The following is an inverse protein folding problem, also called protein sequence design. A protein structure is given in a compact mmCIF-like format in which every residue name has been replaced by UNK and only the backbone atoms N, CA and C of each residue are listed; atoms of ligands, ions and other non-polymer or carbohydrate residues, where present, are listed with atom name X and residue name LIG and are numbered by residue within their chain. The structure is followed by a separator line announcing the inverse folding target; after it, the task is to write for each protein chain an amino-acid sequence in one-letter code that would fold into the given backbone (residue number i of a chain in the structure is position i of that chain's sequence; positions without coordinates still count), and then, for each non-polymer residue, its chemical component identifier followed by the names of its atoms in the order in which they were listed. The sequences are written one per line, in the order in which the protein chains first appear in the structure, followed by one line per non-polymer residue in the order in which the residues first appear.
data_IF_004281229502
#
_entry.id   IF_004281229502
#
_cell.length_a   1.000
_cell.length_b   1.000
_cell.length_c   1.000
_cell.angle_alpha   90.00
_cell.angle_beta   90.00
_cell.angle_gamma   90.00
#
_symmetry.space_group_name_H-M   'P 1'
#
loop_
_entity.id
_entity.type
_entity.pdbx_description
1 polymer ?
#
# COMPACT_ATOMS: atom_id res chain seq x y z
N UNK A 1 -6.03 4.62 -0.01
CA UNK A 1 -6.05 4.34 -1.30
C UNK A 1 -6.42 2.77 -1.54
N UNK A 2 -7.15 2.97 -2.70
CA UNK A 2 -7.73 1.85 -3.45
C UNK A 2 -6.79 0.65 -3.79
N UNK A 3 -6.96 -0.45 -4.05
CA UNK A 3 -5.92 -0.89 -4.72
C UNK A 3 -6.94 -1.88 -5.58
N UNK A 4 -7.22 -2.09 -6.91
CA UNK A 4 -8.22 -2.98 -7.78
C UNK A 4 -6.99 -3.56 -9.04
N UNK A 5 -7.54 -4.52 -9.62
CA UNK A 5 -6.60 -4.97 -10.33
C UNK A 5 -7.04 -5.06 -11.56
N UNK A 6 -8.37 -4.27 -11.87
CA UNK A 6 -8.51 -3.82 -13.33
C UNK A 6 -9.19 -2.02 -13.02
N UNK A 7 -8.58 -0.88 -13.80
CA UNK A 7 -8.81 0.67 -13.87
C UNK A 7 -10.35 0.72 -13.60
N UNK A 8 -10.91 -0.10 -15.08
CA UNK A 8 -12.19 0.52 -15.82
C UNK A 8 -13.53 0.31 -15.06
N UNK A 9 -13.06 -1.19 -14.49
CA UNK A 9 -14.38 -2.07 -13.99
C UNK A 9 -14.04 -1.47 -11.83
N UNK A 10 -12.84 -1.48 -11.73
CA UNK A 10 -12.13 -1.00 -10.43
C UNK A 10 -12.47 -2.78 -9.38
N UNK A 11 -12.46 -3.40 -9.97
CA UNK A 11 -12.32 -4.45 -9.43
C UNK A 11 -11.82 -4.64 -8.37
N UNK A 12 -11.92 -5.01 -6.82
CA UNK A 12 -11.13 -5.05 -5.67
C UNK A 12 -10.22 -5.84 -5.77
N UNK A 13 -8.79 -5.36 -5.11
CA UNK A 13 -8.02 -6.43 -5.20
C UNK A 13 -7.21 -6.80 -3.47
N UNK A 14 -8.21 -7.42 -2.92
CA UNK A 14 -7.84 -7.73 -1.52
C UNK A 14 -6.27 -8.61 -1.07
N UNK A 15 -5.68 -9.48 -2.28
CA UNK A 15 -4.46 -10.06 -1.97
C UNK A 15 -4.10 -9.50 -2.25
N UNK A 16 -3.63 -8.43 -3.28
CA UNK A 16 -3.07 -7.39 -4.03
C UNK A 16 -2.17 -6.64 -2.93
N UNK A 17 -3.96 -6.17 -2.16
CA UNK A 17 -3.09 -5.36 -0.76
C UNK A 17 -2.65 -5.68 0.25
N UNK A 18 -3.53 -7.24 0.60
CA UNK A 18 -2.49 -8.05 1.71
C UNK A 18 -1.15 -7.91 1.32
N UNK A 19 -0.68 -8.16 0.28
CA UNK A 19 0.85 -8.35 0.08
C UNK A 19 1.75 -7.09 0.02
N UNK A 20 1.03 -6.40 -0.77
CA UNK A 20 2.05 -4.87 -0.40
C UNK A 20 2.30 -4.38 1.28
N UNK A 21 0.78 -4.59 2.16
CA UNK A 21 1.00 -4.21 3.33
C UNK A 21 2.31 -5.19 3.47
N UNK A 22 2.32 -6.50 3.77
CA UNK A 22 2.93 -7.10 3.89
C UNK A 22 4.61 -7.07 3.65
N UNK A 23 5.23 -6.84 2.21
CA UNK A 23 6.06 -6.44 1.74
C UNK A 23 6.58 -4.96 2.41
N UNK A 24 5.51 -4.02 2.80
CA UNK A 24 6.08 -2.53 3.40
C UNK A 24 6.58 -3.17 4.57
N UNK A 25 6.10 -3.59 5.16
CA UNK A 25 6.42 -4.17 6.36
C UNK A 25 7.48 -4.94 6.57
N UNK A 26 8.20 -5.78 6.23
CA UNK A 26 9.51 -6.15 6.00
C UNK A 26 10.36 -5.24 5.67
N UNK A 27 10.00 -3.84 4.97
CA UNK A 27 11.15 -3.04 4.83
C UNK A 27 11.24 -1.61 5.62
N UNK A 28 10.40 -1.96 6.90
CA UNK A 28 10.03 -1.24 7.61
C UNK A 28 8.91 -0.10 7.96
N UNK A 29 7.90 -0.38 6.88
CA UNK A 29 6.92 0.99 7.02
C UNK A 29 5.44 -0.46 7.40
N UNK A 30 4.91 0.69 8.66
CA UNK A 30 3.81 -0.32 9.29
C UNK A 30 3.12 0.69 8.67
N UNK A 31 1.77 0.42 7.80
CA UNK A 31 0.66 0.33 7.07
C UNK A 31 -0.86 -0.24 8.13
N UNK A 32 -1.81 0.61 7.90
CA UNK A 32 -2.63 0.07 8.91
C UNK A 32 -3.57 -0.86 7.77
N UNK A 33 -3.80 -2.21 7.98
CA UNK A 33 -4.39 -3.37 7.86
C UNK A 33 -5.49 -3.29 7.25
N UNK A 34 -5.81 -4.20 5.48
CA UNK A 34 -7.10 -3.31 4.83
C UNK A 34 -7.83 -3.11 5.53
N UNK A 35 -8.65 -2.05 5.38
CA UNK A 35 -9.68 -1.77 5.83
C UNK A 35 -11.05 -1.55 4.42
N UNK A 36 -12.17 -1.43 4.47
CA UNK A 36 -13.40 -0.86 3.48
C UNK A 36 -13.62 -2.47 3.34
N UNK A 37 -14.92 -2.57 2.51
CA UNK A 37 -15.95 -3.66 2.20
C UNK A 37 -15.37 -4.60 1.89
N UNK A 38 -14.13 -4.63 0.66
CA UNK A 38 -13.22 -5.27 -0.10
C UNK A 38 -12.59 -5.71 0.25
N UNK A 39 -12.03 -5.10 1.14
CA UNK A 39 -10.84 -5.72 2.51
C UNK A 39 -9.32 -4.84 1.34
N UNK A 40 -9.78 -4.43 0.53
CA UNK A 40 -8.76 -3.67 -0.71
C UNK A 40 -8.44 -2.06 -0.53
N UNK A 41 -8.55 -1.37 0.58
CA UNK A 41 -8.30 -0.01 0.80
C UNK A 41 -6.95 -0.04 1.77
N UNK A 42 -6.13 0.69 1.25
CA UNK A 42 -4.87 0.90 2.35
C UNK A 42 -4.63 2.38 3.55
N UNK A 43 -5.18 2.38 4.10
CA UNK A 43 -5.10 3.52 5.32
C UNK A 43 -3.14 4.19 5.80
N UNK A 44 -3.20 5.63 5.02
CA UNK A 44 -1.92 6.19 5.44
C UNK A 44 -2.78 7.21 6.50
N UNK A 45 -2.62 7.07 7.89
CA UNK A 45 -2.01 7.94 8.92
C UNK A 45 -0.78 8.22 9.65
N UNK A 46 -0.06 8.97 9.04
CA UNK A 46 1.13 8.69 9.93
C UNK A 46 0.42 9.63 11.02
N UNK A 47 1.37 9.98 12.35
CA UNK A 47 1.31 10.79 13.49
C UNK A 47 1.40 12.30 13.05
N UNK A 48 0.71 13.54 13.64
CA UNK A 48 1.07 14.86 12.93
C UNK A 48 2.03 15.47 13.43
N UNK A 49 3.30 14.22 14.11
CA UNK A 49 4.65 15.07 14.62
C UNK A 49 5.46 14.38 13.71
N UNK A 50 4.78 13.95 12.73
CA UNK A 50 6.19 13.18 11.78
C UNK A 50 7.18 14.36 10.98
N UNK A 51 8.22 14.03 11.02
CA UNK A 51 9.13 14.97 9.60
C UNK A 51 9.02 14.63 8.28
N UNK A 52 9.41 15.71 7.78
CA UNK A 52 8.98 15.45 6.38
C UNK A 52 10.16 14.56 6.09
N UNK A 53 11.35 13.87 6.39
CA UNK A 53 12.20 12.92 5.91
C UNK A 53 11.61 11.80 6.35
N UNK A 54 10.60 11.62 7.27
CA UNK A 54 10.16 9.87 7.55
C UNK A 54 8.70 10.15 6.83
N UNK A 55 8.33 10.96 6.25
CA UNK A 55 6.96 10.40 5.31
C UNK A 55 7.44 10.41 4.65
N UNK A 56 8.64 11.27 3.34
CA UNK A 56 9.25 10.70 2.41
C UNK A 56 9.97 9.25 2.59
N UNK A 57 10.69 9.20 3.22
CA UNK A 57 10.51 7.73 3.24
C UNK A 57 9.74 6.37 3.59
N UNK A 58 8.62 6.85 4.19
CA UNK A 58 7.60 6.02 4.33
C UNK A 58 7.01 5.94 2.76
N UNK A 59 6.91 6.93 1.86
CA UNK A 59 6.03 7.07 0.70
C UNK A 59 7.27 6.55 -0.38
N UNK A 60 8.21 6.33 -0.04
CA UNK A 60 9.56 5.50 -1.18
C UNK A 60 9.26 4.38 -1.17
N UNK A 61 9.52 4.32 0.26
CA UNK A 61 9.24 2.33 0.84
C UNK A 61 8.06 1.66 -0.14
N UNK A 62 6.66 2.63 0.16
CA UNK A 62 5.58 2.24 -0.57
C UNK A 62 5.48 2.17 -1.97
N UNK A 63 6.18 3.33 -2.82
CA UNK A 63 6.21 3.34 -4.11
C UNK A 63 7.13 2.46 -4.67
N UNK A 64 8.29 1.55 -3.98
CA UNK A 64 8.80 0.85 -4.49
C UNK A 64 8.37 -0.43 -4.33
N UNK A 65 7.87 -0.65 -3.10
CA UNK A 65 6.89 -2.38 -3.28
C UNK A 65 5.77 -2.35 -3.91
N UNK A 66 5.07 -1.46 -4.04
CA UNK A 66 4.36 -1.16 -5.93
C UNK A 66 4.47 -1.34 -7.09
N UNK A 67 5.13 -1.17 -7.23
CA UNK A 67 6.34 -0.98 -8.94
C UNK A 67 6.39 -2.05 -8.33
N UNK A 68 7.39 -3.01 -7.65
CA UNK A 68 7.88 -4.34 -7.73
C UNK A 68 6.63 -5.10 -7.98
N UNK A 69 5.86 -5.18 -6.87
CA UNK A 69 4.67 -5.74 -7.15
C UNK A 69 3.38 -5.70 -8.79
N UNK A 70 3.67 -4.75 -9.10
CA UNK A 70 2.74 -4.40 -10.53
C UNK A 70 4.15 -4.94 -11.31
N UNK A 71 5.11 -5.10 -11.41
CA UNK A 71 6.43 -5.10 -12.71
C UNK A 71 6.45 -6.87 -12.55
N UNK A 72 5.78 -7.61 -11.40
CA UNK A 72 5.80 -9.17 -11.48
C UNK A 72 4.12 -9.86 -11.57
N UNK A 73 3.45 -9.13 -11.84
CA UNK A 73 2.25 -9.44 -12.43
C UNK A 73 2.03 -9.05 -14.39
N UNK A 74 3.24 -9.11 -15.28
CA UNK A 74 3.08 -9.17 -16.61
C UNK A 74 4.31 -10.40 -16.53
#
# INVERSE_FOLDING_TARGET
MEIVTDKASKTPAPELTKRIIERAFHRGLLLIAPIGMFGNVIRIAPPLVISEELADEGVRILSEVITELDNRAH
#
